data_IF_256533413681
#
_entry.id   IF_256533413681
#
_cell.length_a   1.000
_cell.length_b   1.000
_cell.length_c   1.000
_cell.angle_alpha   90.00
_cell.angle_beta   90.00
_cell.angle_gamma   90.00
#
_symmetry.space_group_name_H-M   'P 1'
#
loop_
_entity.id
_entity.type
_entity.pdbx_description
1 polymer ?
#
# COMPACT_ATOMS: atom_id res chain seq x y z
N UNK A 1 9.75 8.98 -15.77
CA UNK A 1 8.88 8.88 -15.53
C UNK A 1 8.40 7.85 -14.51
N UNK A 2 8.96 7.45 -13.89
CA UNK A 2 8.28 5.85 -13.05
C UNK A 2 6.79 6.50 -12.38
N UNK A 3 5.95 5.83 -12.81
CA UNK A 3 4.39 5.89 -12.38
C UNK A 3 4.43 5.22 -10.87
N UNK A 4 5.50 5.37 -10.30
CA UNK A 4 5.73 4.88 -8.62
C UNK A 4 4.46 5.83 -7.83
N UNK A 5 4.91 7.02 -8.02
CA UNK A 5 3.81 8.20 -7.00
C UNK A 5 2.76 8.15 -7.10
N UNK A 6 1.68 7.92 -8.38
CA UNK A 6 0.88 7.62 -8.43
C UNK A 6 0.25 6.28 -7.70
N UNK A 7 0.95 5.02 -7.60
CA UNK A 7 0.29 4.07 -7.28
C UNK A 7 0.49 4.30 -5.20
N UNK A 8 1.74 4.84 -4.97
CA UNK A 8 1.58 5.41 -3.83
C UNK A 8 0.60 6.23 -3.47
N UNK A 9 0.21 6.84 -3.64
CA UNK A 9 -0.78 7.54 -3.41
C UNK A 9 -2.06 6.86 -3.44
N UNK A 10 -3.03 5.99 -4.14
CA UNK A 10 -3.76 5.17 -4.25
C UNK A 10 -4.03 4.54 -3.36
N UNK A 11 -2.66 3.33 -2.96
CA UNK A 11 -2.51 2.75 -1.64
C UNK A 11 -2.60 3.29 -0.54
N UNK A 12 -2.02 4.66 -0.25
CA UNK A 12 -2.54 5.24 1.07
C UNK A 12 -3.94 6.21 1.26
N UNK A 13 -4.41 6.04 0.17
CA UNK A 13 -6.02 6.74 0.16
C UNK A 13 -6.48 5.11 0.13
N UNK A 14 -6.52 4.03 -0.23
CA UNK A 14 -6.74 2.69 0.13
C UNK A 14 -6.82 2.53 1.80
N UNK A 15 -5.61 2.72 1.97
CA UNK A 15 -5.26 2.01 3.67
C UNK A 15 -6.19 3.07 4.54
N UNK A 16 -6.64 4.54 4.24
CA UNK A 16 -7.19 5.22 5.05
C UNK A 16 -8.73 4.56 5.22
N UNK A 17 -9.17 4.24 4.27
CA UNK A 17 -10.38 3.70 4.25
C UNK A 17 -10.83 2.15 4.83
N UNK A 18 -9.41 1.65 4.65
CA UNK A 18 -9.91 0.02 4.81
C UNK A 18 -9.42 0.10 6.52
N UNK A 19 -9.06 1.83 7.35
CA UNK A 19 -7.57 1.84 8.54
C UNK A 19 -6.69 0.88 8.89
N UNK A 20 -5.98 0.92 7.87
CA UNK A 20 -4.71 -0.01 7.51
C UNK A 20 -3.85 0.86 8.02
N UNK A 21 -3.04 0.48 8.47
CA UNK A 21 -1.75 1.28 8.93
C UNK A 21 -0.18 0.52 8.39
N UNK A 22 0.98 1.38 7.81
CA UNK A 22 1.58 0.70 7.42
C UNK A 22 2.93 0.45 7.67
N UNK A 23 2.68 0.72 9.30
CA UNK A 23 4.08 0.05 10.28
C UNK A 23 3.15 -1.60 10.78
N UNK A 24 1.68 -1.47 10.98
CA UNK A 24 1.34 -2.62 11.30
C UNK A 24 0.41 -2.91 10.31
N UNK A 25 0.45 -3.63 8.63
CA UNK A 25 -0.35 -3.85 7.95
C UNK A 25 -0.85 -5.65 7.82
N UNK A 26 -2.30 -4.90 8.31
CA UNK A 26 -3.53 -6.02 7.87
C UNK A 26 -3.82 -6.94 6.89
N UNK A 27 -3.70 -6.03 5.80
CA UNK A 27 -4.33 -6.12 4.67
C UNK A 27 -3.42 -5.92 3.17
N UNK A 28 -2.58 -4.26 3.38
CA UNK A 28 -2.10 -4.31 2.10
C UNK A 28 -0.55 -4.57 2.88
N UNK A 29 0.53 -5.29 2.54
CA UNK A 29 1.91 -5.59 2.79
C UNK A 29 2.61 -5.01 1.54
N UNK A 30 3.78 -3.88 2.18
CA UNK A 30 4.57 -3.80 1.16
C UNK A 30 5.88 -5.00 1.24
N UNK A 31 6.23 -5.02 -0.14
CA UNK A 31 7.09 -6.02 -0.60
C UNK A 31 8.12 -5.25 -0.75
N UNK A 32 9.41 -5.59 -0.14
CA UNK A 32 10.14 -4.41 -0.61
C UNK A 32 10.90 -4.73 -2.42
N UNK A 33 11.43 -3.53 -3.26
CA UNK A 33 11.96 -3.55 -4.22
C UNK A 33 10.95 -4.80 -5.58
N UNK A 34 9.52 -4.67 -4.88
CA UNK A 34 8.36 -5.63 -5.58
C UNK A 34 6.88 -4.72 -6.07
N UNK A 35 6.73 -3.99 -4.81
CA UNK A 35 5.58 -3.20 -4.43
C UNK A 35 4.44 -3.90 -3.22
N UNK A 36 3.58 -3.67 -3.60
CA UNK A 36 2.10 -4.03 -2.46
C UNK A 36 1.64 -5.58 -2.50
N UNK A 37 1.60 -6.22 -2.06
CA UNK A 37 0.32 -7.50 -1.87
C UNK A 37 -0.61 -7.11 -0.85
N UNK A 38 -1.99 -7.33 -1.48
CA UNK A 38 -2.55 -7.86 -0.70
C UNK A 38 -3.06 -9.40 -0.02
N UNK A 39 -3.49 -9.27 1.54
CA UNK A 39 -3.34 -10.49 2.42
C UNK A 39 -5.04 -10.70 2.90
N UNK A 40 -5.98 -10.24 2.01
CA UNK A 40 -7.15 -10.93 2.28
C UNK A 40 -7.34 -12.32 2.67
#
# INVERSE_FOLDING_TARGET
>A
WPLTGTVEIHIDKLRQKIDDDSSDPRWIVTVHRVGYRFTG
#
